data_IF_519225657532
#
_entry.id   IF_519225657532
#
_cell.length_a   1.000
_cell.length_b   1.000
_cell.length_c   1.000
_cell.angle_alpha   90.00
_cell.angle_beta   90.00
_cell.angle_gamma   90.00
#
_symmetry.space_group_name_H-M   'P 1'
#
loop_
_entity.id
_entity.type
_entity.pdbx_description
1 polymer ?
#
# COMPACT_ATOMS: atom_id res chain seq x y z
N UNK A 1 13.62 48.69 19.05
CA UNK A 1 14.10 47.89 17.47
C UNK A 1 13.21 46.43 18.33
N UNK A 2 12.53 46.08 17.13
CA UNK A 2 11.59 44.86 17.61
C UNK A 2 11.74 43.51 16.18
N UNK A 3 12.81 42.45 16.52
CA UNK A 3 13.07 41.70 15.94
C UNK A 3 12.01 40.74 15.13
N UNK A 4 11.65 41.07 13.73
CA UNK A 4 10.47 39.91 13.17
C UNK A 4 11.13 38.72 13.36
N UNK A 5 10.14 37.98 13.70
CA UNK A 5 10.58 36.72 13.59
C UNK A 5 9.59 35.91 11.94
N UNK A 6 10.62 35.85 11.24
CA UNK A 6 10.84 34.80 10.04
C UNK A 6 9.65 33.58 10.24
N UNK A 7 8.74 33.72 9.89
CA UNK A 7 7.92 32.66 9.96
C UNK A 7 8.15 31.77 8.68
N UNK A 8 9.35 30.71 8.64
CA UNK A 8 9.35 29.72 7.35
C UNK A 8 8.43 28.99 7.56
N UNK A 9 7.83 29.31 6.12
CA UNK A 9 6.12 28.73 6.01
C UNK A 9 6.98 27.40 5.08
N UNK A 10 6.71 26.33 5.82
CA UNK A 10 6.78 24.37 4.91
C UNK A 10 6.05 25.23 4.22
N UNK A 11 6.44 24.92 2.66
CA UNK A 11 5.66 25.33 1.21
C UNK A 11 5.29 23.41 1.49
N UNK A 12 3.96 23.31 1.46
CA UNK A 12 3.33 22.21 1.24
C UNK A 12 3.38 21.79 -0.08
N UNK A 13 4.16 20.95 -0.51
CA UNK A 13 4.30 20.52 -2.00
C UNK A 13 3.18 19.84 -2.66
N UNK A 14 2.21 20.29 -3.61
CA UNK A 14 0.99 19.74 -3.62
C UNK A 14 1.60 18.74 -4.38
N UNK A 15 1.67 17.40 -4.00
CA UNK A 15 1.52 16.27 -4.67
C UNK A 15 0.41 16.21 -5.58
N UNK A 16 0.86 16.26 -7.13
CA UNK A 16 -0.44 15.73 -8.20
C UNK A 16 -0.25 14.59 -8.59
N UNK A 17 -1.20 13.65 -8.01
CA UNK A 17 -1.46 12.11 -7.92
C UNK A 17 -1.65 11.90 -9.92
N UNK A 18 -1.21 11.36 -10.64
CA UNK A 18 -0.66 10.90 -12.19
C UNK A 18 -1.12 9.30 -12.32
N UNK A 19 -2.56 8.88 -12.62
CA UNK A 19 -2.39 7.50 -13.04
C UNK A 19 -1.45 7.10 -14.41
N UNK A 20 -0.93 5.94 -14.05
CA UNK A 20 -0.35 5.67 -15.23
C UNK A 20 -1.28 4.21 -16.05
N UNK A 21 -2.16 3.67 -15.08
CA UNK A 21 -3.39 2.86 -15.72
C UNK A 21 -4.21 2.68 -15.08
N UNK A 22 -5.35 2.92 -15.47
CA UNK A 22 -6.76 3.27 -14.79
C UNK A 22 -7.01 1.76 -14.44
N UNK A 23 -6.98 0.79 -14.97
CA UNK A 23 -7.43 -0.72 -14.45
C UNK A 23 -7.39 -1.25 -12.75
N UNK A 24 -7.77 -1.31 -12.34
CA UNK A 24 -8.03 -2.01 -11.28
C UNK A 24 -8.17 -3.62 -10.91
N UNK A 25 -7.16 -4.00 -10.26
CA UNK A 25 -7.67 -5.31 -10.05
C UNK A 25 -7.88 -5.63 -8.81
N UNK A 26 -8.60 -6.59 -8.60
CA UNK A 26 -8.86 -7.33 -7.23
C UNK A 26 -8.00 -8.11 -6.41
N UNK A 27 -7.72 -8.10 -5.76
CA UNK A 27 -6.73 -8.59 -4.78
C UNK A 27 -7.56 -8.93 -3.34
N UNK A 28 -7.77 -10.47 -3.02
CA UNK A 28 -8.40 -11.33 -1.70
C UNK A 28 -7.40 -11.75 -1.34
N UNK A 29 -6.20 -12.29 -1.45
CA UNK A 29 -5.15 -12.14 -1.06
C UNK A 29 -3.92 -12.06 -1.12
N UNK A 30 -3.06 -11.85 -0.69
CA UNK A 30 -1.44 -11.25 -0.37
C UNK A 30 -0.90 -12.47 0.14
N UNK A 31 0.89 -12.84 -1.03
CA UNK A 31 1.75 -13.24 -0.13
C UNK A 31 3.37 -12.24 -0.29
N UNK A 32 3.68 -12.21 0.98
CA UNK A 32 4.79 -11.69 1.39
C UNK A 32 5.94 -12.56 1.34
N UNK A 33 7.31 -11.87 0.80
CA UNK A 33 8.13 -12.68 0.33
C UNK A 33 8.99 -11.43 1.03
N UNK A 34 10.46 -11.99 1.96
CA UNK A 34 11.25 -10.98 2.62
C UNK A 34 12.52 -11.38 2.57
N UNK A 35 13.57 -10.51 1.64
CA UNK A 35 14.82 -10.81 1.65
C UNK A 35 15.54 -9.60 2.95
N UNK A 36 17.09 -9.97 2.57
CA UNK A 36 17.70 -8.57 3.37
C UNK A 36 17.32 -7.61 3.10
N UNK A 37 16.94 -7.72 1.98
CA UNK A 37 17.46 -5.78 1.45
C UNK A 37 15.57 -5.09 0.78
N UNK A 38 15.04 -6.56 0.82
CA UNK A 38 14.05 -6.31 0.35
C UNK A 38 12.47 -6.63 0.55
N UNK A 39 11.18 -6.15 0.40
CA UNK A 39 10.30 -7.03 0.70
C UNK A 39 9.11 -6.94 -0.77
N UNK A 40 8.75 -8.47 -1.17
CA UNK A 40 8.03 -8.30 -2.90
C UNK A 40 6.74 -8.99 -1.73
N UNK A 41 5.50 -8.16 -2.11
CA UNK A 41 3.83 -8.23 -2.08
C UNK A 41 3.40 -8.49 -3.33
N UNK A 42 2.95 -10.12 -3.24
CA UNK A 42 2.25 -10.44 -4.53
C UNK A 42 1.09 -10.10 -4.47
N UNK A 43 0.43 -10.20 -5.43
CA UNK A 43 -1.16 -10.05 -5.15
C UNK A 43 -2.26 -10.86 -5.98
N UNK A 44 -3.23 -11.31 -5.39
CA UNK A 44 -4.07 -12.97 -6.00
C UNK A 44 -5.22 -12.71 -5.91
N UNK A 45 -6.35 -12.58 -6.61
CA UNK A 45 -7.60 -12.64 -6.86
C UNK A 45 -8.16 -14.20 -6.04
N UNK A 46 -7.57 -14.90 -5.39
CA UNK A 46 -8.03 -15.79 -4.57
C UNK A 46 -7.21 -17.56 -5.34
N UNK A 47 -7.61 -18.21 -4.56
CA UNK A 47 -7.23 -19.82 -5.23
C UNK A 47 -8.21 -20.36 -6.16
N UNK A 48 -7.94 -21.12 -6.97
CA UNK A 48 -8.84 -21.55 -8.33
C UNK A 48 -8.57 -22.71 -8.01
N UNK A 49 -9.64 -23.74 -8.92
CA UNK A 49 -8.90 -25.36 -8.68
C UNK A 49 -8.19 -25.52 -10.03
N UNK A 50 -7.31 -25.95 -10.25
CA UNK A 50 -6.59 -26.69 -11.50
C UNK A 50 -6.94 -27.40 -12.11
N UNK A 51 -7.41 -26.83 -13.96
CA UNK A 51 -8.30 -27.25 -14.80
C UNK A 51 -7.58 -28.65 -14.68
N UNK A 52 -6.45 -28.84 -14.62
CA UNK A 52 -5.55 -30.10 -14.75
C UNK A 52 -5.78 -31.00 -13.61
N UNK A 53 -6.59 -30.58 -12.82
CA UNK A 53 -6.93 -31.88 -11.91
C UNK A 53 -5.83 -31.66 -10.45
N UNK A 54 -4.79 -31.05 -10.81
CA UNK A 54 -3.74 -31.63 -9.90
C UNK A 54 -3.37 -30.63 -8.80
N UNK A 55 -4.55 -29.84 -8.46
CA UNK A 55 -4.81 -28.96 -7.01
C UNK A 55 -5.88 -28.04 -7.29
N UNK A 56 -4.87 -26.94 -5.91
CA UNK A 56 -5.53 -25.54 -5.97
C UNK A 56 -3.88 -24.76 -5.99
N UNK A 57 -4.56 -23.86 -7.14
CA UNK A 57 -3.37 -23.07 -7.89
C UNK A 57 -3.65 -21.37 -7.30
N UNK A 58 -3.14 -20.79 -7.12
CA UNK A 58 -3.33 -19.32 -6.74
C UNK A 58 -2.25 -18.14 -7.66
N UNK A 59 -3.48 -17.82 -8.58
CA UNK A 59 -2.74 -16.64 -10.01
C UNK A 59 -2.73 -15.38 -9.10
N UNK A 60 -1.01 -15.24 -9.40
CA UNK A 60 -0.62 -14.14 -8.93
C UNK A 60 -1.28 -13.30 -10.03
N UNK A 61 -1.73 -12.05 -10.23
CA UNK A 61 -1.62 -10.78 -10.94
C UNK A 61 -0.32 -9.95 -11.17
N UNK A 62 -0.57 -9.48 -9.78
CA UNK A 62 1.10 -7.84 -9.79
C UNK A 62 1.97 -8.47 -8.73
N UNK A 63 2.78 -7.98 -8.30
CA UNK A 63 3.77 -8.01 -7.49
C UNK A 63 4.91 -6.72 -7.26
N UNK A 64 4.34 -6.61 -6.10
CA UNK A 64 5.12 -5.03 -5.64
C UNK A 64 6.47 -5.12 -5.08
N UNK A 65 7.55 -5.23 -5.41
CA UNK A 65 8.56 -5.00 -4.64
C UNK A 65 9.23 -3.50 -4.18
N UNK A 66 9.92 -3.49 -2.57
CA UNK A 66 9.88 -2.08 -2.21
C UNK A 66 10.96 -2.92 -1.17
N UNK A 67 12.05 -1.83 -0.83
CA UNK A 67 12.53 -1.68 0.27
C UNK A 67 11.99 -1.90 1.82
N UNK A 68 12.79 -2.14 2.48
CA UNK A 68 12.37 -2.41 3.77
C UNK A 68 11.53 -0.84 4.44
N UNK A 69 13.05 0.01 4.18
CA UNK A 69 11.78 1.11 4.54
C UNK A 69 10.66 1.53 3.47
N UNK A 70 10.32 1.84 2.93
CA UNK A 70 9.10 1.27 1.83
C UNK A 70 8.25 0.50 2.46
N UNK A 71 8.34 -0.49 2.75
CA UNK A 71 7.28 -1.63 3.41
C UNK A 71 6.50 -1.02 4.44
N UNK A 72 7.75 -0.43 5.57
CA UNK A 72 7.36 0.25 6.46
C UNK A 72 6.76 1.45 6.53
N UNK A 73 6.67 2.28 5.28
CA UNK A 73 6.05 3.39 5.01
C UNK A 73 4.36 2.95 4.74
N UNK A 74 4.48 2.07 4.03
CA UNK A 74 3.59 1.29 3.20
C UNK A 74 2.09 0.98 4.59
N UNK A 75 2.70 0.34 5.39
CA UNK A 75 2.11 -0.43 7.05
C UNK A 75 1.85 0.80 7.75
N UNK A 76 2.84 1.55 7.64
CA UNK A 76 2.06 2.83 8.61
C UNK A 76 0.89 3.84 7.78
N UNK A 77 0.68 4.41 6.93
CA UNK A 77 -0.19 5.09 6.06
C UNK A 77 -1.12 3.64 6.19
N UNK A 78 -1.33 2.52 5.47
CA UNK A 78 -2.51 1.28 5.67
C UNK A 78 -2.81 1.60 7.05
N UNK A 79 -2.17 1.01 8.15
CA UNK A 79 -2.42 1.55 9.76
C UNK A 79 -3.56 2.48 9.94
N UNK A 80 -2.85 3.70 9.58
CA UNK A 80 -3.61 5.45 9.96
C UNK A 80 -5.20 5.30 9.05
N UNK A 81 -4.88 4.63 7.89
CA UNK A 81 -6.48 4.58 7.15
C UNK A 81 -7.13 3.92 7.85
N UNK A 82 -6.94 2.55 8.21
CA UNK A 82 -7.96 1.79 9.04
C UNK A 82 -8.53 2.02 10.32
N UNK A 83 -7.15 2.76 10.94
CA UNK A 83 -7.47 3.15 12.14
C UNK A 83 -8.73 4.37 12.47
N UNK A 84 -8.84 5.04 11.10
CA UNK A 84 -10.04 6.48 10.85
C UNK A 84 -11.26 5.96 10.72
N UNK A 85 -11.74 4.56 10.36
CA UNK A 85 -12.79 4.01 10.44
C UNK A 85 -13.33 3.43 11.88
N UNK A 86 -12.75 3.42 12.38
CA UNK A 86 -13.40 3.31 14.49
C UNK A 86 -14.00 4.97 15.04
N UNK A 87 -13.52 5.85 14.48
CA UNK A 87 -14.34 7.21 15.25
C UNK A 87 -15.40 7.55 14.31
N UNK A 88 -16.76 6.91 14.28
CA UNK A 88 -18.38 7.61 13.85
C UNK A 88 -19.02 8.47 15.44
N UNK A 89 -19.19 8.94 14.83
CA UNK A 89 -20.16 10.52 15.74
C UNK A 89 -21.05 9.69 16.67
N UNK A 90 -20.57 9.26 17.91
CA UNK A 90 -21.46 9.32 19.01
C UNK A 90 -22.97 9.45 19.16
N UNK A 91 -23.93 8.67 18.44
CA UNK A 91 -25.12 9.48 18.63
C UNK A 91 -26.01 9.81 20.39
#
# INVERSE_FOLDING_TARGET
MKKQVENTGKSNEQVTVRYNETSSLFASQFILNTSSDDVTISFSSGPLADPSGNGTILPVHSRIAMTRDGAKRLYEILGSVLAQNKSGPAN
#
